data_IF_220491361238
#
_entry.id   IF_220491361238
#
_cell.length_a   1.000
_cell.length_b   1.000
_cell.length_c   1.000
_cell.angle_alpha   90.00
_cell.angle_beta   90.00
_cell.angle_gamma   90.00
#
_symmetry.space_group_name_H-M   'P 1'
#
loop_
_entity.id
_entity.type
_entity.pdbx_description
1 polymer ?
#
# COMPACT_ATOMS: atom_id res chain seq x y z
N UNK A 1 35.56 -5.55 -4.25
CA UNK A 1 34.63 -6.33 -4.86
C UNK A 1 33.71 -7.37 -3.59
N UNK A 2 32.79 -6.33 -3.02
CA UNK A 2 31.81 -6.45 -2.32
C UNK A 2 30.95 -8.19 -2.82
N UNK A 3 31.08 -8.67 -1.95
CA UNK A 3 30.46 -10.40 -2.50
C UNK A 3 28.97 -10.14 -1.40
N UNK A 4 27.96 -10.19 -2.02
CA UNK A 4 26.71 -10.31 -1.38
C UNK A 4 25.79 -11.23 -1.68
N UNK A 5 25.16 -11.82 -1.16
CA UNK A 5 23.62 -12.72 -0.81
C UNK A 5 22.70 -11.79 -0.49
N UNK A 6 21.70 -11.85 -1.83
CA UNK A 6 20.23 -11.65 -1.59
C UNK A 6 19.34 -12.36 -1.30
N UNK A 7 18.66 -11.94 -0.40
CA UNK A 7 17.69 -12.78 0.41
C UNK A 7 16.40 -12.50 -0.08
N UNK A 8 15.41 -13.32 -0.68
CA UNK A 8 14.44 -12.83 -1.11
C UNK A 8 14.49 -12.98 -2.67
N UNK A 9 13.90 -13.98 -3.56
CA UNK A 9 13.48 -13.22 -4.97
C UNK A 9 12.29 -13.00 -5.91
N UNK A 10 11.30 -12.55 -4.59
CA UNK A 10 10.26 -11.76 -4.60
C UNK A 10 10.13 -10.86 -5.69
N UNK A 11 9.45 -9.86 -6.41
CA UNK A 11 9.51 -8.69 -7.21
C UNK A 11 10.79 -8.09 -6.37
N UNK A 12 10.31 -7.42 -4.91
CA UNK A 12 11.52 -6.42 -5.17
C UNK A 12 12.76 -7.32 -5.07
N UNK A 13 13.03 -8.43 -4.82
CA UNK A 13 14.24 -9.38 -4.88
C UNK A 13 14.73 -8.97 -6.28
N UNK A 14 14.19 -8.99 -7.16
CA UNK A 14 14.47 -9.10 -8.64
C UNK A 14 14.47 -7.55 -8.83
N UNK A 15 14.08 -6.53 -8.87
CA UNK A 15 14.21 -5.29 -8.75
C UNK A 15 15.74 -5.08 -8.31
N UNK A 16 16.11 -5.12 -6.75
CA UNK A 16 17.15 -5.48 -6.02
C UNK A 16 18.47 -6.21 -6.85
N UNK A 17 18.60 -6.91 -7.31
CA UNK A 17 19.53 -7.83 -8.74
C UNK A 17 19.66 -7.38 -9.60
N UNK A 18 18.31 -6.68 -10.40
CA UNK A 18 18.68 -5.57 -11.42
C UNK A 18 19.93 -4.73 -11.46
N UNK A 19 19.22 -3.19 -9.82
CA UNK A 19 20.09 -2.52 -9.49
C UNK A 19 21.70 -2.56 -9.53
N UNK A 20 21.68 -3.63 -8.21
CA UNK A 20 23.22 -4.19 -7.89
C UNK A 20 23.88 -4.71 -8.95
N UNK A 21 23.20 -5.78 -9.48
CA UNK A 21 24.06 -6.32 -10.77
C UNK A 21 24.97 -5.53 -11.71
N UNK A 22 23.95 -4.10 -11.42
CA UNK A 22 25.03 -2.98 -12.54
C UNK A 22 26.44 -2.40 -11.36
N UNK A 23 26.53 -2.44 -10.57
CA UNK A 23 27.48 -2.05 -9.45
C UNK A 23 28.42 -2.94 -10.07
N UNK A 24 30.16 -2.68 -10.69
CA UNK A 24 30.83 -3.63 -10.65
C UNK A 24 31.54 -4.08 -9.35
N UNK A 25 31.62 -3.23 -8.49
CA UNK A 25 31.97 -3.25 -6.94
C UNK A 25 30.96 -4.48 -6.37
N UNK A 26 30.02 -4.72 -6.52
CA UNK A 26 29.19 -5.59 -6.16
C UNK A 26 29.34 -7.32 -6.75
N UNK A 27 29.56 -8.48 -5.95
CA UNK A 27 28.86 -9.85 -6.48
C UNK A 27 28.33 -10.68 -6.09
N UNK A 28 26.87 -10.44 -6.36
CA UNK A 28 25.86 -11.45 -5.58
C UNK A 28 26.20 -12.81 -6.13
N UNK A 29 27.28 -13.35 -5.20
CA UNK A 29 27.48 -15.05 -5.21
C UNK A 29 26.46 -15.93 -4.56
N UNK A 30 24.70 -15.71 -4.32
CA UNK A 30 24.13 -16.39 -4.09
C UNK A 30 23.03 -15.46 -3.97
N UNK A 31 21.97 -16.17 -4.34
CA UNK A 31 20.49 -15.70 -3.90
C UNK A 31 19.41 -16.37 -2.84
N UNK A 32 19.79 -16.27 -1.86
CA UNK A 32 18.74 -16.98 -0.82
C UNK A 32 17.30 -17.08 -0.59
N UNK A 33 16.68 -18.13 -0.66
CA UNK A 33 15.32 -17.85 -0.82
C UNK A 33 14.43 -19.73 -0.46
N UNK A 34 13.12 -19.54 0.30
CA UNK A 34 12.82 -20.60 0.87
C UNK A 34 11.54 -21.45 0.05
N UNK A 35 11.88 -20.94 -1.45
CA UNK A 35 10.77 -21.45 -2.18
C UNK A 35 12.22 -22.95 -2.92
N UNK A 36 12.26 -23.90 -2.26
CA UNK A 36 12.21 -24.70 -2.81
C UNK A 36 11.40 -25.44 -3.63
N UNK A 37 11.29 -25.87 -5.40
CA UNK A 37 12.25 -27.18 -5.48
C UNK A 37 12.19 -26.88 -6.82
N UNK A 38 12.14 -25.88 -7.77
CA UNK A 38 11.42 -25.78 -9.12
C UNK A 38 12.83 -24.78 -10.11
N UNK A 39 13.54 -23.55 -9.26
CA UNK A 39 14.58 -23.19 -9.90
C UNK A 39 15.81 -23.09 -8.81
N UNK A 40 16.77 -23.36 -9.86
CA UNK A 40 18.03 -23.71 -9.26
C UNK A 40 18.88 -22.12 -9.55
N UNK A 41 18.75 -21.34 -10.37
CA UNK A 41 19.36 -19.93 -10.56
C UNK A 41 18.47 -19.13 -10.88
N UNK A 42 18.92 -17.92 -10.65
CA UNK A 42 18.34 -16.52 -11.56
C UNK A 42 19.55 -15.63 -12.15
N UNK A 43 19.17 -15.96 -13.57
CA UNK A 43 20.28 -15.45 -14.29
C UNK A 43 21.93 -15.32 -14.16
N UNK A 44 21.91 -16.88 -14.11
CA UNK A 44 22.83 -17.40 -13.77
C UNK A 44 23.71 -16.66 -12.20
N UNK A 45 23.01 -16.81 -11.37
CA UNK A 45 23.21 -16.33 -10.14
C UNK A 45 23.00 -17.90 -9.27
N UNK A 46 23.10 -18.46 -8.30
CA UNK A 46 23.02 -20.13 -7.77
C UNK A 46 21.55 -19.58 -6.75
N UNK A 47 20.70 -20.25 -6.87
CA UNK A 47 19.38 -19.81 -5.13
C UNK A 47 19.46 -21.15 -5.01
N UNK A 48 19.96 -20.56 -3.25
CA UNK A 48 20.08 -21.63 -2.26
C UNK A 48 19.46 -21.60 -0.93
N UNK A 49 18.83 -22.81 -0.44
CA UNK A 49 18.19 -22.66 0.67
C UNK A 49 18.98 -22.47 2.28
N UNK A 50 18.12 -21.10 2.92
CA UNK A 50 18.79 -20.61 4.12
C UNK A 50 19.85 -21.52 4.61
N UNK A 51 19.90 -22.71 4.84
CA UNK A 51 20.69 -24.06 5.67
C UNK A 51 22.29 -23.97 4.42
N UNK A 52 22.36 -23.69 3.21
CA UNK A 52 23.59 -23.72 2.47
C UNK A 52 24.11 -22.16 2.98
N UNK A 53 23.78 -21.09 3.18
CA UNK A 53 23.99 -19.77 3.37
C UNK A 53 25.73 -20.06 4.08
N UNK A 54 26.10 -20.62 4.68
CA UNK A 54 27.46 -21.00 5.38
C UNK A 54 28.28 -21.57 4.50
N UNK A 55 28.14 -21.99 3.40
CA UNK A 55 28.77 -22.43 2.48
C UNK A 55 29.34 -21.57 1.09
N UNK A 56 28.90 -20.36 1.65
CA UNK A 56 29.18 -18.82 0.53
C UNK A 56 30.24 -18.27 1.40
N UNK A 57 31.19 -17.83 0.44
CA UNK A 57 31.74 -16.08 1.22
C UNK A 57 31.23 -14.99 1.39
N UNK A 58 30.88 -14.41 1.98
CA UNK A 58 30.22 -12.84 2.00
C UNK A 58 30.60 -11.98 2.67
N UNK A 59 30.40 -10.72 2.28
CA UNK A 59 30.16 -10.15 3.06
C UNK A 59 29.29 -9.02 3.83
N UNK A 60 27.97 -9.32 2.92
CA UNK A 60 26.79 -8.70 3.40
C UNK A 60 25.67 -9.61 2.97
N UNK A 61 24.32 -9.63 3.49
CA UNK A 61 23.15 -10.51 3.21
C UNK A 61 22.04 -8.91 3.30
N UNK A 62 22.00 -8.85 1.75
CA UNK A 62 20.60 -7.71 1.58
C UNK A 62 19.25 -8.36 1.53
N UNK A 63 18.94 -8.26 2.58
CA UNK A 63 17.05 -8.68 2.99
C UNK A 63 16.40 -8.07 1.94
N UNK A 64 15.63 -8.34 0.76
CA UNK A 64 14.88 -7.72 -0.31
C UNK A 64 13.24 -7.77 0.10
N UNK A 65 12.76 -8.92 1.60
CA UNK A 65 11.51 -9.12 1.48
C UNK A 65 10.68 -8.85 2.16
N UNK A 66 9.34 -8.48 2.29
CA UNK A 66 8.45 -8.08 3.70
C UNK A 66 8.55 -8.36 4.93
N UNK A 67 9.19 -9.93 4.68
CA UNK A 67 9.39 -10.94 5.66
C UNK A 67 10.51 -10.76 6.73
N UNK A 68 10.87 -9.75 6.95
CA UNK A 68 12.15 -9.31 7.44
C UNK A 68 12.34 -10.15 8.84
N UNK A 69 11.14 -10.18 9.75
CA UNK A 69 11.98 -10.62 11.04
C UNK A 69 11.85 -12.00 10.99
N UNK A 70 10.85 -13.09 10.26
CA UNK A 70 11.33 -14.06 9.87
C UNK A 70 12.22 -14.14 9.32
N UNK A 71 12.93 -13.49 8.73
CA UNK A 71 14.03 -14.04 7.56
C UNK A 71 15.24 -13.91 9.13
N UNK A 72 15.35 -12.81 9.82
CA UNK A 72 16.13 -12.32 10.89
C UNK A 72 16.13 -13.70 11.71
N UNK A 73 15.60 -14.21 12.33
CA UNK A 73 14.94 -15.84 12.86
C UNK A 73 15.53 -16.56 12.61
N UNK A 74 15.33 -16.62 10.72
CA UNK A 74 16.27 -17.90 10.33
C UNK A 74 17.81 -17.38 10.39
N UNK A 75 18.07 -16.57 10.58
CA UNK A 75 19.47 -16.18 9.47
C UNK A 75 20.20 -16.02 11.36
N UNK A 76 19.44 -15.82 12.26
CA UNK A 76 19.69 -16.03 13.71
C UNK A 76 19.98 -17.28 14.30
N UNK A 77 19.53 -18.39 13.34
CA UNK A 77 19.53 -19.71 13.43
C UNK A 77 20.74 -20.34 12.92
N UNK A 78 21.38 -19.63 11.84
CA UNK A 78 22.58 -20.13 11.29
C UNK A 78 23.89 -19.43 11.18
N UNK A 79 23.28 -18.53 12.60
CA UNK A 79 24.45 -17.89 13.27
C UNK A 79 25.37 -17.16 12.63
N UNK A 80 24.19 -16.12 11.88
CA UNK A 80 24.61 -14.93 11.01
C UNK A 80 24.98 -13.75 11.71
N UNK A 81 26.12 -12.70 12.00
CA UNK A 81 26.12 -11.61 12.56
C UNK A 81 24.99 -10.68 12.04
N UNK A 82 24.32 -9.82 12.59
CA UNK A 82 23.51 -8.90 12.44
C UNK A 82 24.45 -7.95 11.88
N UNK A 83 25.48 -7.42 12.12
CA UNK A 83 26.28 -6.31 11.70
C UNK A 83 26.36 -6.83 10.51
N UNK A 84 26.12 -7.80 9.44
CA UNK A 84 26.47 -8.39 8.07
C UNK A 84 24.74 -8.07 7.46
N UNK A 85 24.11 -7.42 7.75
CA UNK A 85 22.33 -7.87 7.51
C UNK A 85 22.45 -6.20 6.93
N UNK A 86 21.95 -6.16 5.85
CA UNK A 86 21.21 -5.12 5.39
C UNK A 86 19.54 -5.03 4.57
N UNK A 87 18.93 -4.42 5.61
CA UNK A 87 17.10 -4.56 5.15
C UNK A 87 16.93 -3.40 4.42
N UNK A 88 16.66 -4.11 3.10
CA UNK A 88 15.46 -3.32 2.11
C UNK A 88 14.58 -3.47 1.50
N UNK A 89 13.60 -2.53 2.17
CA UNK A 89 11.96 -2.77 2.45
C UNK A 89 11.41 -2.37 1.19
N UNK A 90 10.34 -3.23 0.64
CA UNK A 90 9.70 -3.19 -0.29
C UNK A 90 9.16 -2.28 -1.30
N UNK A 91 8.76 -1.06 -0.48
CA UNK A 91 8.41 -0.09 -1.36
C UNK A 91 9.41 0.66 -1.50
N UNK A 92 10.50 1.01 -0.63
CA UNK A 92 11.79 1.46 -1.23
C UNK A 92 12.43 0.68 -1.78
N UNK A 93 12.66 -0.32 -2.34
CA UNK A 93 13.54 -1.09 -3.54
C UNK A 93 12.01 -0.60 -4.86
N UNK A 94 11.13 -0.70 -4.41
CA UNK A 94 10.58 -0.52 -5.93
C UNK A 94 10.64 0.93 -6.26
N UNK A 95 10.52 2.09 -5.42
CA UNK A 95 10.86 3.24 -5.37
C UNK A 95 12.10 3.48 -6.05
N UNK A 96 13.40 2.80 -5.49
CA UNK A 96 14.68 3.13 -5.68
C UNK A 96 14.67 2.10 -6.97
N UNK A 97 14.31 1.01 -7.61
CA UNK A 97 14.05 0.39 -9.06
C UNK A 97 13.57 1.34 -10.09
N UNK A 98 12.43 2.08 -9.61
CA UNK A 98 11.91 3.21 -11.30
C UNK A 98 13.02 4.19 -11.46
N UNK A 99 13.34 4.90 -9.95
CA UNK A 99 14.78 5.41 -10.18
C UNK A 99 15.68 5.14 -10.60
N UNK A 100 16.36 3.93 -10.74
CA UNK A 100 17.60 3.49 -11.81
C UNK A 100 17.12 3.13 -12.93
N UNK A 101 15.84 2.71 -13.27
CA UNK A 101 15.62 2.43 -14.55
C UNK A 101 15.20 4.09 -15.62
N UNK A 102 14.48 5.22 -14.66
CA UNK A 102 14.57 6.15 -15.49
C UNK A 102 16.09 6.80 -15.67
N UNK A 103 17.32 6.77 -14.34
CA UNK A 103 18.84 7.33 -14.49
C UNK A 103 19.56 6.22 -15.76
N UNK A 104 19.23 5.27 -15.70
CA UNK A 104 20.21 4.10 -16.92
C UNK A 104 19.60 4.62 -17.92
N UNK A 105 18.19 5.07 -18.25
CA UNK A 105 17.93 5.08 -19.40
C UNK A 105 18.57 6.65 -19.96
N UNK A 106 18.25 8.03 -19.08
CA UNK A 106 18.81 9.37 -19.41
C UNK A 106 20.22 9.04 -19.82
N UNK A 107 20.67 8.26 -18.63
CA UNK A 107 22.13 8.47 -19.10
C UNK A 107 22.80 7.46 -20.07
N UNK A 108 21.77 6.43 -20.79
CA UNK A 108 21.88 6.07 -22.26
C UNK A 108 21.83 7.15 -23.49
N UNK A 109 20.83 8.34 -23.10
CA UNK A 109 20.65 8.94 -24.20
C UNK A 109 20.80 10.44 -24.29
N UNK A 110 21.71 10.58 -23.05
CA UNK A 110 22.37 12.30 -23.77
C UNK A 110 22.37 13.28 -21.94
N UNK A 111 23.48 13.23 -21.77
CA UNK A 111 23.90 14.18 -20.85
C UNK A 111 23.57 14.27 -19.22
N UNK A 112 24.60 14.01 -18.32
CA UNK A 112 25.02 14.30 -17.09
C UNK A 112 24.25 15.76 -16.21
N UNK A 113 23.29 15.90 -16.41
CA UNK A 113 22.68 17.13 -15.94
C UNK A 113 21.43 16.72 -15.18
N UNK A 114 21.20 17.15 -14.16
CA UNK A 114 19.77 17.29 -13.49
C UNK A 114 18.80 16.33 -13.72
N UNK A 115 19.02 15.27 -13.34
CA UNK A 115 18.06 13.89 -13.92
C UNK A 115 16.09 13.98 -13.41
N UNK A 116 16.02 15.27 -12.14
CA UNK A 116 14.75 16.38 -11.76
C UNK A 116 14.27 17.00 -13.18
N UNK A 117 15.51 17.97 -13.47
CA UNK A 117 15.11 18.89 -14.63
C UNK A 117 14.90 17.97 -15.94
N UNK A 118 14.95 16.76 -16.26
CA UNK A 118 14.97 15.84 -17.29
C UNK A 118 13.76 15.58 -16.82
N UNK A 119 14.03 14.70 -16.05
CA UNK A 119 11.99 14.06 -15.67
C UNK A 119 10.90 14.92 -16.01
N UNK A 120 11.29 16.57 -15.49
CA UNK A 120 10.27 17.65 -15.77
C UNK A 120 10.19 17.86 -16.78
N UNK A 121 11.10 17.89 -17.59
CA UNK A 121 11.01 18.28 -19.56
C UNK A 121 10.24 17.28 -20.08
N UNK A 122 10.60 16.05 -20.18
CA UNK A 122 10.11 14.68 -20.28
C UNK A 122 8.56 14.60 -19.91
N UNK A 123 8.40 15.09 -18.68
CA UNK A 123 6.67 15.42 -18.19
C UNK A 123 5.98 16.62 -19.02
N UNK A 124 6.67 16.97 -19.84
CA UNK A 124 5.85 18.08 -21.18
C UNK A 124 5.79 17.49 -22.41
N UNK A 125 6.69 16.38 -22.60
CA UNK A 125 6.49 15.93 -24.23
C UNK A 125 5.19 14.86 -24.52
N UNK A 126 4.73 14.69 -25.76
CA UNK A 126 3.44 13.67 -26.15
C UNK A 126 3.03 12.50 -25.61
N UNK A 127 2.36 12.58 -25.30
CA UNK A 127 1.91 10.91 -24.53
C UNK A 127 2.33 9.79 -25.61
N UNK A 128 2.30 9.67 -26.64
CA UNK A 128 2.51 9.12 -27.69
C UNK A 128 4.47 8.40 -27.61
N UNK A 129 4.77 9.34 -27.30
CA UNK A 129 6.58 9.50 -27.02
C UNK A 129 6.64 7.96 -26.53
N UNK A 130 6.24 7.63 -25.38
CA UNK A 130 6.61 6.50 -24.40
C UNK A 130 5.72 5.49 -24.09
N UNK A 131 6.19 4.42 -24.34
CA UNK A 131 4.99 3.28 -23.46
C UNK A 131 4.85 3.47 -22.05
N UNK A 132 3.54 3.17 -21.41
CA UNK A 132 2.72 2.88 -20.23
C UNK A 132 3.82 2.99 -19.38
N UNK A 133 4.39 1.93 -19.56
CA UNK A 133 5.63 1.52 -18.10
C UNK A 133 6.55 2.17 -17.49
N UNK A 134 7.29 3.36 -19.02
CA UNK A 134 7.99 4.41 -19.15
C UNK A 134 7.36 6.18 -18.48
N UNK A 135 6.46 6.00 -19.21
CA UNK A 135 5.09 7.32 -18.41
C UNK A 135 5.30 6.65 -16.62
N UNK A 136 4.95 5.69 -16.18
CA UNK A 136 4.63 5.21 -14.91
C UNK A 136 6.31 5.81 -13.75
N UNK A 137 7.58 5.27 -14.52
CA UNK A 137 8.76 5.18 -14.10
C UNK A 137 8.39 6.97 -13.87
N UNK A 138 8.47 7.62 -15.02
CA UNK A 138 8.60 9.29 -15.11
C UNK A 138 7.39 9.78 -14.06
N UNK A 139 6.28 9.36 -13.55
CA UNK A 139 5.39 9.48 -12.51
C UNK A 139 6.15 9.70 -11.25
N UNK A 140 6.11 8.06 -11.08
CA UNK A 140 6.99 7.71 -10.12
C UNK A 140 7.84 8.31 -9.43
N UNK A 141 8.91 8.90 -10.29
CA UNK A 141 10.22 9.37 -9.88
C UNK A 141 9.99 10.71 -9.18
N UNK A 142 8.80 11.43 -10.29
CA UNK A 142 8.59 12.89 -10.05
C UNK A 142 7.90 12.93 -8.67
N UNK A 143 7.08 11.69 -8.29
CA UNK A 143 6.45 11.51 -6.88
C UNK A 143 7.74 11.70 -5.79
N UNK A 144 8.66 10.61 -6.02
CA UNK A 144 9.20 9.95 -4.69
C UNK A 144 10.49 11.59 -4.61
N UNK A 145 10.84 12.58 -5.53
CA UNK A 145 11.41 14.03 -5.77
C UNK A 145 10.56 15.02 -4.97
N UNK A 146 9.09 14.53 -4.76
CA UNK A 146 8.61 15.62 -4.47
C UNK A 146 8.14 17.35 -5.31
N UNK A 147 7.99 16.57 -6.73
CA UNK A 147 7.89 17.36 -7.92
C UNK A 147 6.27 17.52 -8.32
N UNK A 148 5.98 17.41 -6.45
CA UNK A 148 4.20 17.27 -7.23
C UNK A 148 3.23 18.21 -8.20
N UNK A 149 4.08 19.14 -9.05
CA UNK A 149 2.92 20.67 -9.88
C UNK A 149 3.66 19.35 -11.19
N UNK A 150 4.64 18.72 -11.32
CA UNK A 150 4.57 18.48 -12.34
C UNK A 150 4.04 16.68 -12.66
N UNK A 151 3.53 16.33 -11.90
CA UNK A 151 3.47 14.40 -11.61
C UNK A 151 1.57 14.53 -12.21
N UNK A 152 0.47 16.27 -12.04
CA UNK A 152 -0.36 16.47 -13.28
C UNK A 152 -0.39 15.89 -14.65
N UNK A 153 0.97 16.65 -15.12
CA UNK A 153 1.21 16.27 -16.94
C UNK A 153 1.29 15.01 -16.93
N UNK A 154 2.36 14.11 -16.10
CA UNK A 154 2.94 12.55 -16.07
C UNK A 154 1.87 12.06 -15.77
N UNK A 155 0.57 11.86 -15.24
CA UNK A 155 -0.26 10.97 -14.74
C UNK A 155 -1.73 10.74 -16.13
N UNK A 156 -1.64 12.17 -16.60
CA UNK A 156 -2.16 11.90 -17.82
C UNK A 156 -1.86 11.17 -18.77
N UNK A 157 -0.23 11.32 -18.93
CA UNK A 157 -0.03 10.37 -20.07
C UNK A 157 0.20 9.34 -19.54
N UNK A 158 0.41 8.62 -18.44
CA UNK A 158 0.44 7.69 -18.05
C UNK A 158 -0.93 6.92 -18.16
N UNK A 159 -1.92 7.49 -18.00
CA UNK A 159 -3.28 6.65 -18.32
C UNK A 159 -3.81 6.93 -19.43
N UNK A 160 -3.23 7.85 -20.74
CA UNK A 160 -3.45 7.80 -22.19
C UNK A 160 -2.88 6.83 -22.51
N UNK A 161 -1.42 6.34 -22.33
CA UNK A 161 -0.47 5.64 -22.98
C UNK A 161 -1.02 4.43 -22.54
N UNK A 162 -1.67 3.42 -21.10
CA UNK A 162 -1.84 2.86 -20.96
C UNK A 162 -3.78 2.41 -21.63
N UNK A 163 -4.44 3.40 -21.66
CA UNK A 163 -5.40 2.98 -22.08
C UNK A 163 -5.32 2.78 -24.08
N UNK A 164 -3.99 3.51 -24.36
CA UNK A 164 -3.68 2.82 -26.00
C UNK A 164 -3.18 1.60 -25.84
N UNK A 165 -2.50 0.89 -24.86
CA UNK A 165 -1.77 -0.35 -24.56
C UNK A 165 -2.55 -1.48 -25.40
N UNK A 166 -1.99 -2.28 -25.53
CA UNK A 166 -2.59 -3.79 -26.58
C UNK A 166 -3.05 -4.77 -24.65
N UNK A 167 -3.86 -5.20 -24.77
CA UNK A 167 -4.87 -5.60 -23.64
C UNK A 167 -3.82 -7.36 -24.15
N UNK A 168 -2.71 -7.33 -23.54
CA UNK A 168 -1.98 -9.17 -24.07
C UNK A 168 -2.10 -9.94 -22.51
N UNK A 169 -2.55 -9.10 -21.52
CA UNK A 169 -2.79 -9.84 -19.76
C UNK A 169 -3.73 -9.47 -19.11
N UNK A 170 -4.03 -10.43 -18.24
CA UNK A 170 -5.00 -10.22 -17.03
C UNK A 170 -4.80 -8.87 -16.27
N UNK A 171 -3.31 -8.86 -15.98
CA UNK A 171 -3.04 -7.46 -15.55
C UNK A 171 -3.28 -6.17 -16.28
N UNK A 172 -2.77 -6.07 -17.19
CA UNK A 172 -2.96 -4.76 -18.12
C UNK A 172 -4.67 -4.58 -18.27
N UNK A 173 -5.29 -6.02 -18.34
CA UNK A 173 -6.46 -5.68 -18.68
C UNK A 173 -7.37 -4.54 -17.19
N UNK A 174 -7.29 -5.51 -16.23
CA UNK A 174 -7.38 -4.57 -14.92
C UNK A 174 -6.95 -3.61 -15.01
N UNK A 175 -5.74 -3.05 -15.03
CA UNK A 175 -4.81 -1.63 -15.24
C UNK A 175 -6.02 -0.74 -15.60
N UNK A 176 -6.40 -1.18 -17.06
CA UNK A 176 -7.12 -0.30 -18.29
C UNK A 176 -8.64 0.19 -16.88
N UNK A 177 -9.01 -0.89 -16.44
CA UNK A 177 -10.48 -0.83 -16.04
C UNK A 177 -9.92 0.65 -14.89
N UNK A 178 -9.37 -0.32 -13.90
CA UNK A 178 -8.90 0.91 -12.65
C UNK A 178 -8.48 2.09 -13.29
N UNK A 179 -7.61 2.32 -14.01
CA UNK A 179 -7.64 3.68 -15.35
C UNK A 179 -8.98 4.32 -15.24
N UNK A 180 -9.98 3.74 -15.78
CA UNK A 180 -11.08 4.27 -16.36
C UNK A 180 -12.01 4.79 -14.82
N UNK A 181 -11.84 3.89 -13.74
CA UNK A 181 -12.70 4.74 -12.85
C UNK A 181 -12.02 5.73 -12.37
N UNK A 182 -10.42 5.68 -12.33
CA UNK A 182 -9.44 6.67 -11.92
C UNK A 182 -9.87 8.16 -12.68
N UNK A 183 -10.25 7.89 -13.91
CA UNK A 183 -10.44 8.97 -15.03
C UNK A 183 -12.08 9.31 -14.77
N UNK A 184 -12.77 8.84 -14.06
CA UNK A 184 -14.16 8.89 -14.31
C UNK A 184 -14.87 8.98 -14.86
N UNK A 185 -14.61 8.00 -16.34
CA UNK A 185 -15.37 7.15 -17.55
C UNK A 185 -15.81 6.16 -17.26
N UNK A 186 -16.93 6.03 -16.66
CA UNK A 186 -17.37 4.43 -15.67
C UNK A 186 -18.65 4.01 -16.59
N UNK A 187 -18.91 4.64 -17.75
CA UNK A 187 -19.31 3.80 -19.12
C UNK A 187 -18.37 3.12 -19.84
N UNK A 188 -17.16 3.82 -19.78
CA UNK A 188 -15.99 2.42 -20.49
C UNK A 188 -15.59 1.83 -19.70
N UNK A 189 -15.70 1.91 -18.35
CA UNK A 189 -15.14 0.93 -17.07
C UNK A 189 -16.24 -0.54 -17.34
N UNK A 190 -17.78 0.14 -17.55
CA UNK A 190 -18.62 -0.85 -17.48
C UNK A 190 -18.69 -1.79 -19.15
N UNK A 191 -18.35 -1.01 -20.07
CA UNK A 191 -18.20 -1.79 -21.06
C UNK A 191 -16.76 -2.56 -21.08
N UNK A 192 -15.91 -2.32 -20.20
CA UNK A 192 -14.71 -3.31 -20.12
C UNK A 192 -14.69 -4.41 -19.10
N UNK A 193 -15.81 -4.02 -17.49
CA UNK A 193 -16.09 -5.28 -17.36
C UNK A 193 -17.44 -6.08 -17.37
N UNK A 194 -18.39 -5.58 -18.73
CA UNK A 194 -18.94 -6.86 -19.81
C UNK A 194 -18.38 -7.42 -20.39
N UNK A 195 -17.24 -7.28 -20.70
CA UNK A 195 -15.95 -7.80 -21.99
C UNK A 195 -15.44 -8.60 -21.39
N UNK A 196 -15.04 -8.72 -19.71
CA UNK A 196 -14.26 -9.41 -19.12
C UNK A 196 -14.36 -10.90 -19.41
N UNK A 197 -15.25 -11.10 -20.04
CA UNK A 197 -15.82 -12.61 -19.68
C UNK A 197 -14.54 -14.00 -20.43
N UNK A 198 -14.18 -13.73 -20.90
CA UNK A 198 -12.78 -14.42 -21.42
C UNK A 198 -11.34 -14.50 -21.10
N UNK A 199 -11.29 -13.26 -20.22
CA UNK A 199 -10.25 -13.25 -19.46
C UNK A 199 -10.51 -13.69 -18.31
N UNK A 200 -11.88 -13.44 -17.47
CA UNK A 200 -12.07 -13.29 -16.04
C UNK A 200 -13.58 -14.39 -16.16
N UNK A 201 -13.50 -15.16 -15.89
CA UNK A 201 -14.93 -15.76 -15.56
C UNK A 201 -15.84 -15.07 -14.47
N UNK A 202 -17.32 -15.04 -14.43
CA UNK A 202 -18.14 -14.36 -13.53
C UNK A 202 -17.95 -14.48 -12.07
N UNK A 203 -17.11 -15.53 -11.69
CA UNK A 203 -17.02 -16.15 -10.25
C UNK A 203 -15.68 -15.51 -9.78
N UNK A 204 -14.80 -15.31 -10.62
CA UNK A 204 -13.12 -14.78 -10.45
C UNK A 204 -13.58 -13.41 -9.78
N UNK A 205 -12.66 -13.78 -8.16
CA UNK A 205 -12.33 -13.17 -7.01
C UNK A 205 -11.61 -11.43 -7.88
N UNK A 206 -11.38 -11.26 -8.78
CA UNK A 206 -11.06 -10.12 -9.95
C UNK A 206 -11.93 -9.65 -10.09
N UNK A 207 -12.80 -10.62 -10.77
CA UNK A 207 -13.90 -9.91 -11.77
C UNK A 207 -15.19 -9.59 -10.35
N UNK A 208 -15.70 -10.22 -9.44
CA UNK A 208 -16.24 -9.71 -8.22
C UNK A 208 -15.46 -8.50 -7.77
N UNK A 209 -13.97 -8.05 -7.45
CA UNK A 209 -13.38 -6.84 -7.08
C UNK A 209 -14.04 -5.67 -8.16
N UNK A 210 -14.08 -5.99 -9.37
CA UNK A 210 -14.10 -4.74 -10.26
C UNK A 210 -15.31 -4.57 -10.66
N UNK A 211 -16.29 -5.18 -10.34
CA UNK A 211 -17.87 -4.93 -10.04
C UNK A 211 -18.26 -4.52 -8.87
N UNK A 212 -17.61 -4.77 -7.33
CA UNK A 212 -17.83 -3.98 -6.30
C UNK A 212 -17.04 -2.43 -6.56
N UNK A 213 -15.52 -1.94 -7.09
CA UNK A 213 -15.17 -0.68 -7.52
C UNK A 213 -16.21 -0.29 -7.64
N UNK A 214 -16.58 -0.62 -9.44
CA UNK A 214 -17.62 0.36 -10.05
C UNK A 214 -19.07 0.42 -9.30
N UNK A 215 -19.70 -0.37 -8.88
CA UNK A 215 -20.35 -0.23 -7.66
C UNK A 215 -20.22 1.32 -7.05
N UNK A 216 -19.50 1.18 -6.31
CA UNK A 216 -18.61 2.39 -5.47
C UNK A 216 -18.48 3.61 -5.54
N UNK A 217 -17.73 3.50 -7.26
CA UNK A 217 -17.15 4.77 -8.08
C UNK A 217 -19.11 5.04 -8.28
N UNK A 218 -19.85 4.32 -8.65
CA UNK A 218 -21.10 5.05 -9.52
C UNK A 218 -21.98 5.33 -8.57
N UNK A 219 -21.79 5.20 -7.24
CA UNK A 219 -22.85 5.60 -6.19
C UNK A 219 -23.77 4.12 -5.96
N UNK A 220 -23.57 3.15 -6.29
CA UNK A 220 -24.55 2.29 -6.42
C UNK A 220 -24.13 1.20 -5.54
N UNK A 221 -25.67 0.93 -4.75
CA UNK A 221 -25.30 -0.12 -3.23
C UNK A 221 -24.55 -1.71 -3.83
N UNK A 222 -24.10 -1.84 -2.73
CA UNK A 222 -23.05 -3.18 -2.77
C UNK A 222 -24.35 -4.66 -2.63
N UNK A 223 -24.05 -5.23 -4.23
CA UNK A 223 -25.02 -6.00 -3.99
C UNK A 223 -24.05 -7.41 -2.80
N UNK A 224 -24.57 -7.93 -1.60
CA UNK A 224 -24.05 -9.02 -0.85
C UNK A 224 -23.80 -10.00 -1.95
N UNK A 225 -25.06 -10.67 -2.28
CA UNK A 225 -24.98 -11.78 -3.02
C UNK A 225 -23.56 -11.95 -3.90
N UNK A 226 -22.71 -10.85 -4.77
CA UNK A 226 -22.10 -11.13 -5.66
C UNK A 226 -20.50 -11.51 -4.82
N UNK A 227 -20.77 -11.57 -3.19
CA UNK A 227 -19.29 -11.80 -2.97
C UNK A 227 -19.75 -13.16 -1.73
N UNK A 228 -21.26 -13.61 -2.08
CA UNK A 228 -21.80 -14.59 -0.78
C UNK A 228 -21.48 -15.96 -0.69
N UNK A 229 -20.64 -16.38 -1.94
CA UNK A 229 -19.77 -17.61 -2.27
C UNK A 229 -18.13 -17.18 -1.32
N UNK A 230 -17.66 -15.94 -1.48
CA UNK A 230 -16.46 -16.22 -0.93
C UNK A 230 -16.23 -15.67 0.81
N UNK A 231 -17.84 -15.52 1.30
CA UNK A 231 -18.21 -15.20 2.56
C UNK A 231 -17.92 -16.62 3.92
N UNK A 232 -17.03 -16.68 4.36
CA UNK A 232 -16.97 -17.44 5.68
C UNK A 232 -17.41 -17.09 6.76
N UNK A 233 -17.87 -18.25 7.67
CA UNK A 233 -17.99 -17.73 9.61
C UNK A 233 -17.75 -16.55 9.93
N UNK A 234 -16.58 -16.47 9.63
CA UNK A 234 -16.13 -15.26 10.57
C UNK A 234 -16.26 -13.74 9.75
N UNK A 235 -16.68 -13.34 8.15
CA UNK A 235 -17.53 -12.74 7.67
C UNK A 235 -18.86 -12.56 8.04
N UNK A 236 -19.32 -13.70 7.83
CA UNK A 236 -20.95 -13.72 8.27
C UNK A 236 -21.06 -13.08 10.18
N UNK A 237 -20.04 -13.13 10.82
CA UNK A 237 -20.09 -12.31 12.24
C UNK A 237 -19.62 -10.92 12.16
N UNK A 238 -18.85 -10.61 11.21
CA UNK A 238 -18.17 -9.28 11.28
C UNK A 238 -19.89 -8.59 10.13
N UNK A 239 -19.90 -9.21 9.29
CA UNK A 239 -21.38 -8.48 8.33
C UNK A 239 -22.29 -8.56 9.71
N UNK A 240 -22.99 -9.00 10.81
CA UNK A 240 -23.84 -8.98 11.81
C UNK A 240 -23.15 -7.63 12.79
N UNK A 241 -21.79 -7.51 12.86
CA UNK A 241 -21.64 -6.51 13.93
C UNK A 241 -21.79 -5.25 12.85
N UNK A 242 -21.35 -4.90 11.44
CA UNK A 242 -21.41 -3.76 11.08
C UNK A 242 -22.37 -3.20 10.22
N UNK A 243 -23.59 -4.05 9.87
CA UNK A 243 -24.96 -3.99 9.22
C UNK A 243 -25.60 -2.94 10.04
N UNK A 244 -25.91 -2.25 9.14
CA UNK A 244 -26.96 -0.60 9.41
C UNK A 244 -26.34 -0.23 10.35
N UNK A 245 -24.70 -0.05 10.67
CA UNK A 245 -24.30 0.56 11.61
C UNK A 245 -23.61 2.04 11.45
N UNK A 246 -23.80 3.06 12.21
CA UNK A 246 -22.90 4.09 12.00
C UNK A 246 -21.60 4.09 12.40
N UNK A 247 -20.33 4.18 11.67
CA UNK A 247 -19.31 3.76 12.00
C UNK A 247 -18.51 4.85 11.45
N UNK A 248 -17.30 5.21 12.42
CA UNK A 248 -16.41 6.39 12.35
C UNK A 248 -15.17 5.68 11.97
N UNK A 249 -14.55 5.97 10.75
CA UNK A 249 -12.70 5.60 10.81
C UNK A 249 -11.77 6.87 11.49
N UNK A 250 -10.87 6.22 12.53
CA UNK A 250 -10.13 7.58 13.32
C UNK A 250 -8.95 7.45 12.48
N UNK A 251 -7.97 8.00 11.45
CA UNK A 251 -6.94 8.42 11.09
C UNK A 251 -5.62 9.21 11.98
N UNK A 252 -4.48 9.16 11.43
CA UNK A 252 -3.72 9.32 12.14
C UNK A 252 -2.95 11.31 12.45
N UNK A 253 -3.38 11.62 11.46
CA UNK A 253 -3.15 13.02 11.93
C UNK A 253 -3.25 13.46 12.76
N UNK A 254 -3.06 14.39 13.06
CA UNK A 254 -2.99 15.94 14.12
C UNK A 254 -3.78 16.56 13.72
N UNK A 255 -5.08 16.79 14.42
CA UNK A 255 -5.89 17.77 14.52
C UNK A 255 -6.13 17.91 15.58
N UNK A 256 -5.90 19.78 16.09
CA UNK A 256 -6.98 20.64 17.49
C UNK A 256 -8.29 20.56 17.44
N UNK A 257 -9.37 19.59 16.18
CA UNK A 257 -10.32 19.92 16.74
C UNK A 257 -10.64 18.62 17.48
N UNK A 258 -11.45 19.35 18.57
CA UNK A 258 -11.65 18.06 19.61
C UNK A 258 -13.31 17.45 19.35
N UNK A 259 -12.62 16.58 18.26
CA UNK A 259 -13.55 15.29 17.68
C UNK A 259 -13.97 14.50 18.44
N UNK A 260 -13.53 14.34 19.79
CA UNK A 260 -14.07 12.67 20.41
C UNK A 260 -15.25 12.93 20.93
N UNK A 261 -16.23 13.63 21.21
CA UNK A 261 -17.26 13.33 21.47
C UNK A 261 -18.33 12.93 20.30
N UNK A 262 -17.68 13.19 18.95
CA UNK A 262 -18.38 13.05 17.50
C UNK A 262 -18.17 11.84 16.68
N UNK A 263 -17.02 11.57 17.53
CA UNK A 263 -16.44 9.94 17.75
C UNK A 263 -17.13 9.08 18.11
N UNK A 264 -17.31 9.21 19.34
CA UNK A 264 -17.40 8.20 20.27
C UNK A 264 -18.66 8.13 20.33
N UNK A 265 -19.54 8.76 19.52
CA UNK A 265 -21.10 9.21 18.98
C UNK A 265 -22.02 8.14 18.05
N UNK A 266 -20.77 7.61 17.28
CA UNK A 266 -20.78 6.48 16.57
C UNK A 266 -20.95 4.97 16.94
N UNK A 267 -22.25 4.20 16.73
CA UNK A 267 -22.39 2.87 16.65
C UNK A 267 -21.02 2.00 16.81
N UNK A 268 -20.36 2.35 15.96
CA UNK A 268 -19.13 1.17 15.91
C UNK A 268 -17.54 2.59 15.74
N UNK A 269 -16.32 2.00 16.17
CA UNK A 269 -15.16 2.88 16.25
C UNK A 269 -13.98 1.70 15.60
N UNK A 270 -13.99 2.38 14.87
CA UNK A 270 -12.37 1.66 13.76
C UNK A 270 -10.92 2.23 14.30
N UNK A 271 -10.00 1.90 14.64
CA UNK A 271 -9.02 2.31 14.47
C UNK A 271 -7.73 1.57 13.73
N UNK A 272 -7.17 2.09 13.06
CA UNK A 272 -5.69 1.74 12.35
C UNK A 272 -4.49 1.81 13.78
N UNK A 273 -4.00 0.88 13.90
CA UNK A 273 -3.13 1.19 14.33
C UNK A 273 -2.86 1.97 16.06
N UNK A 274 -4.00 2.12 17.02
CA UNK A 274 -4.30 2.44 18.31
C UNK A 274 -2.77 2.00 18.80
N UNK A 275 -1.90 3.18 19.73
CA UNK A 275 -1.48 2.92 21.07
C UNK A 275 -2.76 3.32 21.70
N UNK A 276 -2.87 1.84 22.71
CA UNK A 276 -3.73 2.19 23.73
C UNK A 276 -3.68 2.61 25.34
N UNK A 277 -1.97 2.75 25.38
CA UNK A 277 -1.67 3.32 26.51
C UNK A 277 -1.70 4.70 26.67
N UNK A 278 -2.57 5.44 26.02
CA UNK A 278 -2.07 7.22 25.75
C UNK A 278 -3.66 7.83 25.61
N UNK A 279 -4.32 8.17 27.11
CA UNK A 279 -5.56 8.34 26.59
C UNK A 279 -5.68 9.89 27.01
N UNK A 280 -4.46 10.75 26.70
CA UNK A 280 -4.46 12.39 26.54
C UNK A 280 -4.98 13.19 25.50
N UNK A 281 -5.28 12.23 24.27
CA UNK A 281 -6.06 12.38 23.50
C UNK A 281 -7.59 12.32 23.24
N UNK A 282 -7.94 12.14 24.32
CA UNK A 282 -9.23 11.66 23.95
C UNK A 282 -9.94 12.88 23.67
N UNK A 283 -10.32 13.96 23.80
CA UNK A 283 -11.08 15.04 23.36
C UNK A 283 -10.72 14.93 22.22
N UNK A 284 -9.91 14.77 21.80
CA UNK A 284 -9.58 14.73 20.11
C UNK A 284 -9.94 13.48 18.92
N UNK A 285 -9.57 12.58 20.31
CA UNK A 285 -9.58 11.56 18.72
C UNK A 285 -11.04 10.03 19.39
N UNK A 286 -11.17 10.63 20.83
CA UNK A 286 -12.52 9.59 21.26
C UNK A 286 -11.79 8.84 22.08
N UNK A 287 -12.37 8.37 22.67
CA UNK A 287 -12.20 7.30 23.76
C UNK A 287 -12.48 5.84 23.70
N UNK A 288 -13.07 5.55 22.90
CA UNK A 288 -14.17 4.29 21.87
C UNK A 288 -13.67 3.49 20.71
N UNK A 289 -13.00 2.23 20.90
CA UNK A 289 -12.77 1.53 20.23
C UNK A 289 -13.12 -0.02 20.21
N UNK A 290 -13.89 -0.25 18.95
CA UNK A 290 -14.56 -1.47 18.99
C UNK A 290 -13.86 -3.16 17.45
N UNK A 291 -13.27 -1.99 16.52
CA UNK A 291 -12.66 -2.42 15.03
C UNK A 291 -11.53 -2.16 15.63
N UNK A 292 -10.25 -3.07 15.07
CA UNK A 292 -9.03 -2.60 14.72
C UNK A 292 -8.45 -3.64 13.91
N UNK A 293 -8.24 -2.60 12.63
CA UNK A 293 -7.56 -2.97 11.71
C UNK A 293 -5.78 -3.16 11.95
N UNK A 294 -5.12 -4.52 11.26
CA UNK A 294 -4.19 -4.36 11.64
C UNK A 294 -3.16 -4.88 10.68
N UNK A 295 -2.10 -4.62 10.55
CA UNK A 295 -0.95 -5.37 8.98
C UNK A 295 -0.14 -6.05 10.37
N UNK A 296 0.59 -7.55 9.43
CA UNK A 296 1.59 -7.76 9.91
C UNK A 296 2.84 -7.21 10.53
N UNK A 297 3.32 -6.40 9.93
CA UNK A 297 4.13 -5.61 10.64
C UNK A 297 3.91 -5.03 12.07
N UNK A 298 2.39 -4.69 12.77
CA UNK A 298 1.92 -4.28 14.02
C UNK A 298 1.43 -5.12 14.78
N UNK A 299 0.84 -6.90 13.98
CA UNK A 299 1.09 -7.66 14.77
C UNK A 299 2.29 -8.54 15.60
N UNK A 300 3.66 -8.14 14.67
CA UNK A 300 4.86 -7.90 15.19
C UNK A 300 5.15 -7.32 16.11
N UNK A 301 5.20 -5.59 16.27
CA UNK A 301 5.20 -4.98 16.99
C UNK A 301 4.35 -5.33 18.73
N UNK A 302 3.44 -5.89 18.26
CA UNK A 302 2.02 -5.87 19.10
C UNK A 302 2.65 -7.07 20.10
N UNK A 303 3.70 -8.29 19.47
CA UNK A 303 4.00 -9.10 20.03
C UNK A 303 5.28 -8.70 21.17
N UNK A 304 6.07 -8.43 20.77
CA UNK A 304 7.21 -7.86 21.46
C UNK A 304 7.24 -6.82 22.07
N UNK A 305 6.08 -5.68 22.17
CA UNK A 305 6.26 -4.44 23.06
C UNK A 305 4.76 -4.72 23.84
N UNK A 306 3.91 -5.05 23.26
CA UNK A 306 2.54 -4.87 24.12
C UNK A 306 1.62 -5.96 24.06
N UNK A 307 1.84 -6.76 25.04
CA UNK A 307 0.63 -8.33 25.36
C UNK A 307 -0.56 -7.62 26.37
N UNK A 308 -0.44 -6.25 26.72
CA UNK A 308 -2.06 -6.05 27.30
C UNK A 308 -3.08 -5.85 26.01
N UNK A 309 -2.19 -5.04 25.17
CA UNK A 309 -3.32 -5.20 23.26
C UNK A 309 -3.68 -6.06 23.23
N UNK A 310 -3.19 -7.57 23.35
CA UNK A 310 -3.93 -8.67 23.37
C UNK A 310 -4.60 -8.87 24.34
N UNK A 311 -5.01 -8.25 25.50
CA UNK A 311 -6.21 -8.78 26.44
C UNK A 311 -7.28 -7.88 26.25
N UNK A 312 -7.42 -7.04 25.31
CA UNK A 312 -9.11 -6.37 25.22
C UNK A 312 -9.79 -7.22 24.86
N UNK A 313 -10.97 -8.15 25.57
CA UNK A 313 -11.60 -9.27 25.11
C UNK A 313 -13.07 -8.73 23.96
N UNK A 314 -13.06 -7.47 24.39
CA UNK A 314 -14.23 -6.93 23.42
C UNK A 314 -14.30 -5.81 21.76
N UNK A 315 -12.65 -5.89 21.81
CA UNK A 315 -12.57 -5.64 20.16
C UNK A 315 -12.59 -6.92 19.40
N UNK A 316 -13.17 -6.31 17.88
CA UNK A 316 -13.12 -6.95 17.10
C UNK A 316 -11.65 -6.59 16.14
N UNK A 317 -11.44 -7.58 15.56
CA UNK A 317 -9.74 -7.76 15.09
C UNK A 317 -10.17 -7.97 13.48
N UNK A 318 -9.45 -7.08 12.45
CA UNK A 318 -9.33 -7.24 11.07
C UNK A 318 -7.79 -7.29 10.48
N UNK A 319 -7.62 -8.62 9.95
CA UNK A 319 -6.29 -8.86 9.47
C UNK A 319 -6.14 -8.39 7.66
N UNK A 320 -5.13 -7.80 7.29
CA UNK A 320 -5.02 -7.80 5.62
C UNK A 320 -4.44 -8.96 5.14
N UNK A 321 -4.25 -9.80 5.76
CA UNK A 321 -3.75 -11.39 5.35
C UNK A 321 -3.74 -12.48 6.23
N UNK A 322 -4.47 -13.75 6.03
CA UNK A 322 -4.62 -14.76 6.58
C UNK A 322 -3.64 -15.41 7.60
N UNK A 323 -2.64 -15.37 7.16
CA UNK A 323 -1.64 -15.98 7.82
C UNK A 323 -1.75 -14.99 9.27
N UNK A 324 -1.71 -13.73 9.04
CA UNK A 324 -1.94 -12.85 10.58
C UNK A 324 -2.60 -12.88 11.46
N UNK A 325 -4.00 -13.45 10.97
CA UNK A 325 -5.60 -13.81 11.54
C UNK A 325 -4.65 -15.01 11.97
N UNK A 326 -4.61 -16.37 11.92
CA UNK A 326 -4.04 -16.91 12.13
C UNK A 326 -2.99 -17.18 12.99
N UNK A 327 -1.90 -16.40 12.74
CA UNK A 327 -1.17 -16.45 13.97
C UNK A 327 -1.86 -15.53 15.34
N UNK A 328 -2.87 -14.88 15.08
CA UNK A 328 -3.51 -13.92 15.98
C UNK A 328 -3.62 -15.30 17.11
N UNK A 329 -4.87 -15.92 16.27
CA UNK A 329 -5.66 -16.51 16.85
C UNK A 329 -4.75 -17.93 17.76
N UNK A 330 -3.70 -18.00 17.30
CA UNK A 330 -2.82 -19.21 17.95
C UNK A 330 -2.46 -18.67 19.62
N UNK A 331 -2.25 -17.09 19.74
CA UNK A 331 -1.67 -16.30 21.15
C UNK A 331 -2.88 -15.42 21.19
N UNK A 332 -4.22 -15.78 20.80
CA UNK A 332 -5.48 -14.83 21.42
C UNK A 332 -6.80 -15.10 20.77
N UNK A 333 -7.85 -15.75 22.20
CA UNK A 333 -8.71 -16.16 21.92
C UNK A 333 -9.73 -15.08 21.68
N UNK A 334 -9.47 -13.97 20.93
CA UNK A 334 -10.35 -12.74 20.37
C UNK A 334 -11.50 -13.35 19.24
N UNK A 335 -12.22 -12.19 19.33
CA UNK A 335 -13.01 -12.61 17.66
C UNK A 335 -11.89 -11.56 16.46
N UNK A 336 -11.72 -12.39 15.25
CA UNK A 336 -11.15 -11.86 14.51
C UNK A 336 -11.64 -12.53 13.16
N UNK A 337 -11.15 -11.47 11.80
CA UNK A 337 -11.22 -12.29 10.56
C UNK A 337 -10.24 -11.34 9.45
N UNK A 338 -9.87 -12.30 7.98
CA UNK A 338 -9.43 -11.22 7.21
C UNK A 338 -10.17 -10.44 6.89
N UNK A 339 -9.88 -9.80 6.10
CA UNK A 339 -10.13 -8.54 5.11
C UNK A 339 -10.47 -9.16 4.13
N UNK A 340 -11.82 -8.80 3.18
CA UNK A 340 -12.20 -9.07 1.97
C UNK A 340 -11.17 -9.06 1.32
N UNK A 341 -11.00 -9.33 0.20
CA UNK A 341 -10.01 -9.44 -1.12
C UNK A 341 -8.25 -9.36 -0.79
N UNK A 342 -8.03 -9.09 -0.17
CA UNK A 342 -6.61 -9.71 0.86
C UNK A 342 -5.70 -8.71 -0.40
N UNK A 343 -4.90 -9.19 -0.40
CA UNK A 343 -3.95 -8.45 -1.11
C UNK A 343 -4.02 -8.42 -2.99
N UNK A 344 -5.33 -8.86 -2.96
CA UNK A 344 -5.46 -8.67 -4.56
C UNK A 344 -6.13 -7.00 -4.66
N UNK A 345 -6.67 -6.21 -3.43
CA UNK A 345 -7.06 -4.54 -3.82
C UNK A 345 -5.99 -3.91 -4.62
N UNK A 346 -6.25 -3.64 -5.78
CA UNK A 346 -5.77 -2.62 -6.38
C UNK A 346 -6.38 -1.13 -6.82
N UNK A 347 -5.80 -0.11 -6.80
CA UNK A 347 -6.14 0.86 -7.50
C UNK A 347 -5.26 1.44 -8.75
N UNK A 348 -5.37 2.14 -9.36
CA UNK A 348 -4.92 2.83 -10.87
C UNK A 348 -3.51 2.72 -10.99
N UNK A 349 -2.78 3.15 -10.32
CA UNK A 349 -1.16 2.78 -10.24
C UNK A 349 -0.36 3.06 -8.79
N UNK A 350 -1.53 2.25 -7.89
CA UNK A 350 -0.83 1.91 -6.83
C UNK A 350 -1.56 1.09 -6.20
N UNK A 351 -1.28 0.29 -4.26
CA UNK A 351 -1.86 -0.48 -4.07
C UNK A 351 -2.63 0.28 -2.63
N UNK A 352 -3.85 0.43 -2.55
CA UNK A 352 -5.08 1.12 -1.43
C UNK A 352 -4.42 0.69 -0.02
N UNK A 353 -4.37 1.99 0.96
CA UNK A 353 -3.84 2.05 1.87
C UNK A 353 -5.11 1.20 2.54
N UNK A 354 -4.98 1.42 4.00
CA UNK A 354 -5.88 0.82 5.44
C UNK A 354 -7.09 1.58 4.97
N UNK A 355 -6.96 2.96 4.99
CA UNK A 355 -8.28 4.08 4.87
C UNK A 355 -9.06 3.27 3.37
N UNK A 356 -8.31 3.02 2.42
CA UNK A 356 -9.40 2.58 1.01
C UNK A 356 -9.74 0.98 1.40
N UNK A 357 -8.83 0.51 1.62
CA UNK A 357 -8.89 -0.96 2.34
C UNK A 357 -10.73 -0.96 3.20
N UNK A 358 -10.23 -0.24 4.24
CA UNK A 358 -11.85 -0.61 5.11
C UNK A 358 -12.58 0.20 4.70
N UNK A 359 -12.81 0.95 3.62
CA UNK A 359 -13.61 1.85 3.19
C UNK A 359 -14.76 0.45 1.95
N UNK A 360 -13.87 0.16 1.22
CA UNK A 360 -14.49 -1.33 0.35
C UNK A 360 -14.65 -2.54 1.54
N UNK A 361 -14.06 -2.43 2.44
CA UNK A 361 -14.81 -3.63 3.54
C UNK A 361 -15.92 -3.50 3.71
N UNK A 362 -16.05 -2.13 5.23
CA UNK A 362 -17.26 -1.64 5.19
C UNK A 362 -18.53 -1.35 4.49
N UNK A 363 -18.71 -1.00 3.22
CA UNK A 363 -19.39 -0.97 2.26
C UNK A 363 -19.82 -1.95 1.36
N UNK A 364 -18.82 -2.88 1.42
CA UNK A 364 -19.19 -4.33 0.98
C UNK A 364 -20.05 -5.02 2.01
N UNK A 365 -19.87 -4.66 3.23
CA UNK A 365 -20.75 -5.30 4.29
C UNK A 365 -21.92 -4.48 4.92
N UNK A 366 -21.92 -3.50 3.58
CA UNK A 366 -23.50 -2.79 4.18
C UNK A 366 -23.63 -1.75 5.57
N UNK A 367 -22.55 -1.41 6.11
CA UNK A 367 -22.54 -0.25 7.12
C UNK A 367 -23.47 0.88 6.85
N UNK A 368 -24.50 1.37 7.25
CA UNK A 368 -25.50 2.13 7.05
C UNK A 368 -24.94 3.42 7.09
N UNK A 369 -23.77 4.38 7.37
CA UNK A 369 -23.29 5.30 7.13
C UNK A 369 -21.61 5.14 8.00
N UNK A 370 -20.49 5.91 6.99
CA UNK A 370 -19.31 5.89 7.38
C UNK A 370 -19.01 7.15 7.45
N UNK A 371 -18.21 7.75 8.76
CA UNK A 371 -17.36 8.90 8.83
C UNK A 371 -16.01 8.87 8.74
N UNK A 372 -15.25 9.12 7.96
CA UNK A 372 -13.32 9.24 8.16
C UNK A 372 -13.44 10.70 8.72
N UNK A 373 -12.38 10.54 10.08
CA UNK A 373 -11.69 11.82 10.73
C UNK A 373 -10.37 11.28 10.75
N UNK A 374 -9.81 12.54 10.96
CA UNK A 374 -8.64 12.88 10.74
C UNK A 374 -7.34 12.26 9.74
N UNK A 375 -7.46 12.57 8.46
CA UNK A 375 -7.20 12.17 7.33
C UNK A 375 -6.80 13.66 6.82
N UNK A 376 -5.16 13.66 5.76
CA UNK A 376 -5.18 14.92 5.50
C UNK A 376 -4.29 14.43 4.07
N UNK A 377 -4.40 13.24 3.78
CA UNK A 377 -4.18 12.53 2.97
C UNK A 377 -2.50 13.38 2.31
N UNK A 378 -1.44 13.13 3.09
CA UNK A 378 -0.43 13.74 3.10
C UNK A 378 -0.08 14.99 3.19
N UNK A 379 -1.05 15.91 2.92
CA UNK A 379 -0.75 17.69 2.24
C UNK A 379 -0.37 18.24 3.75
N UNK A 380 -0.18 17.49 4.97
CA UNK A 380 0.70 18.07 6.07
C UNK A 380 1.52 17.31 6.07
N UNK A 381 3.33 18.01 6.15
CA UNK A 381 4.56 16.92 6.88
C UNK A 381 4.31 16.89 7.71
N UNK A 382 3.53 17.02 9.18
CA UNK A 382 3.34 16.56 10.66
C UNK A 382 3.37 15.27 10.95
N UNK A 383 4.35 15.32 11.99
CA UNK A 383 4.35 13.76 12.40
C UNK A 383 2.96 13.16 12.99
N UNK A 384 2.78 12.06 12.50
CA UNK A 384 1.99 11.21 13.07
C UNK A 384 1.11 11.71 14.42
N UNK A 385 0.34 11.21 15.08
CA UNK A 385 -0.14 11.41 17.25
C UNK A 385 1.02 10.52 17.65
N UNK A 386 1.69 10.48 18.52
CA UNK A 386 2.21 9.46 19.17
C UNK A 386 1.46 9.04 20.01
N UNK A 387 0.13 8.84 20.04
CA UNK A 387 -0.67 7.53 19.77
C UNK A 387 -0.36 6.45 19.04
N UNK A 388 -0.25 7.08 17.70
CA UNK A 388 0.38 6.19 16.45
C UNK A 388 1.50 6.16 16.26
N UNK A 389 2.05 4.62 17.26
CA UNK A 389 3.81 4.49 17.44
C UNK A 389 4.35 4.99 16.07
N UNK A 390 5.18 5.83 16.49
CA UNK A 390 6.44 6.90 15.56
C UNK A 390 6.93 5.83 15.26
N UNK A 391 7.28 5.38 14.18
CA UNK A 391 8.53 4.59 13.41
C UNK A 391 9.69 4.21 15.03
N UNK A 392 9.66 3.16 14.58
CA UNK A 392 10.83 2.40 16.14
C UNK A 392 12.17 3.52 15.83
N UNK A 393 12.78 3.00 16.88
CA UNK A 393 14.14 4.23 17.15
C UNK A 393 15.50 3.36 15.82
N UNK A 394 14.77 2.22 15.39
CA UNK A 394 15.73 1.59 14.33
C UNK A 394 15.23 2.24 13.19
N UNK A 395 14.29 2.44 12.71
CA UNK A 395 13.79 3.27 11.46
C UNK A 395 13.99 4.72 11.34
N UNK A 396 14.99 5.12 12.40
CA UNK A 396 15.32 6.05 12.56
C UNK A 396 16.70 6.51 12.46
N UNK A 397 17.01 5.00 12.97
CA UNK A 397 18.97 5.09 12.86
C UNK A 397 19.18 4.76 11.42
N UNK A 398 18.36 4.00 10.73
CA UNK A 398 18.49 3.74 9.81
C UNK A 398 18.41 4.89 8.18
N UNK A 399 17.75 6.14 8.45
CA UNK A 399 18.11 7.19 7.66
C UNK A 399 16.56 7.31 7.06
N UNK A 400 15.65 6.95 7.62
CA UNK A 400 14.65 6.44 6.39
C UNK A 400 13.38 7.50 6.68
N UNK A 401 13.43 8.43 7.55
CA UNK A 401 12.72 9.82 7.89
C UNK A 401 12.01 10.53 7.34
N UNK A 402 12.64 11.04 6.50
CA UNK A 402 11.98 11.66 5.10
C UNK A 402 11.68 11.37 3.94
N UNK A 403 12.06 10.30 3.39
CA UNK A 403 12.14 9.60 2.19
C UNK A 403 10.97 8.21 1.90
N UNK A 404 10.75 7.98 3.37
CA UNK A 404 9.70 7.01 3.66
C UNK A 404 8.11 7.02 2.92
N UNK A 405 7.69 8.80 4.01
CA UNK A 405 6.59 9.27 2.95
C UNK A 405 6.61 9.36 1.53
N UNK A 406 7.45 9.59 0.82
CA UNK A 406 7.77 10.00 -0.71
C UNK A 406 7.87 8.17 -1.26
N UNK A 407 8.32 7.47 -0.97
CA UNK A 407 8.40 5.97 -1.06
C UNK A 407 7.02 5.49 -1.04
N UNK A 408 5.85 5.79 0.15
CA UNK A 408 4.55 5.08 0.40
C UNK A 408 3.61 5.68 -0.40
N UNK A 409 4.11 6.99 -0.89
CA UNK A 409 3.66 7.93 -1.80
C UNK A 409 3.61 7.15 -3.47
N UNK A 410 4.81 6.88 -3.36
CA UNK A 410 5.10 5.60 -4.95
C UNK A 410 3.89 4.65 -4.90
N UNK A 411 4.60 3.97 -3.75
CA UNK A 411 4.06 2.58 -3.87
C UNK A 411 2.16 2.34 -4.02
N UNK A 412 1.80 3.19 -2.89
CA UNK A 412 0.38 3.89 -3.00
C UNK A 412 -0.63 4.28 -3.88
N UNK A 413 1.10 4.99 -4.78
CA UNK A 413 -0.01 6.61 -5.61
C UNK A 413 -1.35 7.50 -4.90
N UNK A 414 -0.75 8.10 -4.23
CA UNK A 414 -1.30 8.87 -3.20
C UNK A 414 -2.49 9.78 -3.83
N UNK A 415 -2.53 9.85 -5.27
CA UNK A 415 -3.38 10.60 -6.18
C UNK A 415 -4.30 9.43 -6.55
N UNK A 416 -4.49 8.59 -6.75
CA UNK A 416 -5.07 7.19 -6.87
C UNK A 416 -6.21 7.19 -5.46
N UNK A 417 -5.53 7.34 -4.08
CA UNK A 417 -6.10 7.09 -2.82
C UNK A 417 -6.88 8.62 -2.77
N UNK A 418 -6.67 9.63 -3.28
CA UNK A 418 -7.63 10.64 -3.07
C UNK A 418 -8.52 10.79 -3.87
N UNK A 419 -8.75 10.39 -5.46
CA UNK A 419 -9.77 10.30 -6.34
C UNK A 419 -10.63 9.42 -5.61
N UNK A 420 -10.28 8.19 -5.40
CA UNK A 420 -11.00 7.12 -4.75
C UNK A 420 -12.19 7.61 -3.62
N UNK A 421 -11.02 8.24 -2.64
CA UNK A 421 -11.72 8.47 -1.51
C UNK A 421 -12.66 9.98 -1.56
N UNK A 422 -12.22 10.81 -2.43
CA UNK A 422 -13.62 11.73 -3.05
C UNK A 422 -14.49 11.36 -3.73
N UNK A 423 -14.49 10.25 -4.44
CA UNK A 423 -15.64 9.82 -5.32
C UNK A 423 -16.50 9.56 -4.22
N UNK A 424 -16.22 8.33 -3.04
CA UNK A 424 -17.24 7.82 -2.46
C UNK A 424 -17.69 9.04 -1.58
N UNK A 425 -17.06 10.37 -1.51
CA UNK A 425 -17.39 11.59 -0.14
C UNK A 425 -18.91 12.04 -1.82
N UNK A 426 -18.21 12.51 -2.91
CA UNK A 426 -19.32 12.93 -3.66
C UNK A 426 -20.41 12.38 -4.04
N UNK A 427 -20.82 10.85 -3.90
CA UNK A 427 -21.74 9.97 -4.47
C UNK A 427 -22.56 10.03 -2.86
N UNK A 428 -21.96 10.77 -1.37
CA UNK A 428 -23.01 10.45 -0.14
C UNK A 428 -22.50 8.87 0.23
N UNK A 429 -21.61 8.43 -0.14
CA UNK A 429 -21.19 6.54 0.58
C UNK A 429 -20.36 6.73 1.80
N UNK A 430 -19.48 7.75 1.85
CA UNK A 430 -18.99 8.22 3.15
C UNK A 430 -18.82 9.87 3.42
N UNK A 431 -18.77 9.95 4.90
CA UNK A 431 -18.51 11.49 4.99
C UNK A 431 -17.42 11.54 5.67
N UNK A 432 -16.99 12.83 6.03
CA UNK A 432 -15.80 13.29 6.19
C UNK A 432 -15.58 14.70 7.32
N UNK A 433 -14.49 14.45 8.25
CA UNK A 433 -14.73 16.06 9.27
C UNK A 433 -14.19 17.02 8.49
N UNK A 434 -13.92 18.53 8.94
CA UNK A 434 -13.58 19.75 8.06
C UNK A 434 -12.45 19.45 7.30
N UNK A 435 -11.08 19.03 8.51
CA UNK A 435 -10.04 19.06 7.49
C UNK A 435 -10.01 18.15 6.34
N UNK A 436 -10.64 16.96 6.57
CA UNK A 436 -10.44 15.76 5.75
C UNK A 436 -11.27 15.73 4.57
N UNK A 437 -12.72 16.95 4.55
CA UNK A 437 -13.68 17.27 3.50
C UNK A 437 -12.87 18.34 2.96
N UNK A 438 -12.06 18.84 2.97
CA UNK A 438 -11.41 20.07 2.43
C UNK A 438 -10.07 19.54 1.14
N UNK A 439 -9.48 19.01 1.68
CA UNK A 439 -8.21 17.70 0.99
C UNK A 439 -9.17 17.00 0.05
N UNK A 440 -10.31 16.50 0.48
CA UNK A 440 -10.78 15.71 -0.85
C UNK A 440 -11.55 16.01 -2.14
N UNK A 441 -12.01 17.53 -1.39
CA UNK A 441 -12.85 18.29 -2.58
C UNK A 441 -11.57 19.05 -3.49
N UNK A 442 -10.36 19.06 -3.61
CA UNK A 442 -9.63 19.36 -4.33
C UNK A 442 -10.06 18.27 -5.42
N UNK A 443 -9.40 19.30 -6.46
CA UNK A 443 -8.60 19.04 -7.86
C UNK A 443 -7.44 18.55 -7.68
N UNK A 444 -7.21 17.27 -8.69
CA UNK A 444 -5.94 16.56 -8.82
C UNK A 444 -4.97 18.02 -8.82
N UNK A 445 -4.95 18.95 -9.41
CA UNK A 445 -3.67 19.47 -9.82
C UNK A 445 -3.88 20.75 -8.19
N UNK A 446 -4.75 20.68 -8.01
CA UNK A 446 -4.95 21.26 -6.93
C UNK A 446 -4.61 21.05 -5.38
N UNK A 447 -4.50 19.67 -5.43
CA UNK A 447 -4.17 18.38 -4.51
C UNK A 447 -2.38 18.27 -4.56
N UNK A 448 -2.11 18.62 -5.61
CA UNK A 448 -0.69 18.07 -6.03
C UNK A 448 0.02 19.75 -5.94
N UNK A 449 -0.76 20.96 -5.95
CA UNK A 449 -0.10 21.73 -6.02
C UNK A 449 -0.17 22.37 -3.54
N UNK A 450 -0.98 21.41 -3.28
CA UNK A 450 -1.11 21.21 -1.78
C UNK A 450 0.26 20.36 -1.33
N UNK A 451 0.16 19.35 -1.74
CA UNK A 451 1.57 18.63 -1.93
C UNK A 451 2.76 19.34 -1.77
N UNK A 452 3.05 19.34 -3.23
CA UNK A 452 4.16 20.53 -3.38
C UNK A 452 4.71 21.24 -2.19
N UNK A 453 3.69 22.40 -1.83
CA UNK A 453 3.93 23.22 -0.53
C UNK A 453 4.05 22.07 0.51
N UNK A 454 3.87 21.12 1.10
CA UNK A 454 3.96 20.74 1.77
C UNK A 454 5.64 19.80 2.42
N UNK A 455 5.76 19.67 0.67
CA UNK A 455 6.91 19.13 0.76
C UNK A 455 8.26 19.72 0.33
N UNK A 456 8.15 21.08 0.18
CA UNK A 456 9.19 21.88 -0.76
C UNK A 456 8.62 23.33 0.36
#
# INVERSE_FOLDING_TARGET
MEKIILYGLGSGGKCAFDMLSTDKNIDIVAICDSFSDEKREYMGVPIIPPHELSRYIFSRIVITSIYVTEIMAVLRNEDINEDVITVYQAPKILADYFIFQVEKWLSAHGEHTDLIKQSVHLAQKPPELFPYERWKNIYSYLVANGMFRDCSNSRVKLQKSLLASPVNDRDTYMQQFLCLLDKGDYAAAQRKLDSMRHLFPDKDIDSIYMKSLLQLYIGGSYNRQYIAELLNIKDEQFFELVKGKSIAIVGPCISNEKLGKEIDSHDLVIRMLPSLKDNSDSQEIGSKTNIVYLSAYRLEMMKAEDKELLRLKDIFYVFELQKEESEFESIHNGKSRTMLFEAKMKLFNGFPTFLQRILIDLLTMQAKSVKIFNFDFYTTKAAYKSSYSSFSDSEKLAGIGDNLLLNHAVFHDIASQQVFCKRLLENGLVEADTKTREVLKLGIDEYFDKLHLAFN
#
